data_IF_195010876140
#
_entry.id   IF_195010876140
#
_cell.length_a   1.000
_cell.length_b   1.000
_cell.length_c   1.000
_cell.angle_alpha   90.00
_cell.angle_beta   90.00
_cell.angle_gamma   90.00
#
_symmetry.space_group_name_H-M   'P 1'
#
loop_
_entity.id
_entity.type
_entity.pdbx_description
1 polymer ?
#
# COMPACT_ATOMS: atom_id res chain seq x y z
N UNK A 1 14.45 -0.14 43.96
CA UNK A 1 14.30 -0.77 42.65
C UNK A 1 12.92 -0.99 41.97
N UNK A 2 13.15 0.40 40.96
CA UNK A 2 11.58 -0.12 40.75
C UNK A 2 11.77 -0.27 39.12
N UNK A 3 10.96 -1.50 39.14
CA UNK A 3 10.43 -2.43 38.08
C UNK A 3 9.51 -1.41 37.19
N UNK A 4 10.39 -0.48 36.21
CA UNK A 4 9.64 -0.10 35.03
C UNK A 4 9.15 -0.93 34.32
N UNK A 5 7.95 -0.95 34.09
CA UNK A 5 7.17 -1.94 33.35
C UNK A 5 7.27 -1.86 31.43
N UNK A 6 8.01 -2.72 31.14
CA UNK A 6 8.51 -2.83 29.77
C UNK A 6 7.08 -3.29 29.27
N UNK A 7 6.00 -1.95 29.36
CA UNK A 7 4.89 -2.23 28.23
C UNK A 7 4.64 -1.86 26.65
N UNK A 8 5.42 -0.84 26.75
CA UNK A 8 5.90 0.21 25.15
C UNK A 8 6.03 -0.54 24.30
N UNK A 9 7.22 -1.68 24.23
CA UNK A 9 7.66 -2.13 23.31
C UNK A 9 6.44 -2.68 22.17
N UNK A 10 5.23 -3.13 22.77
CA UNK A 10 4.07 -3.55 21.96
C UNK A 10 3.43 -3.01 20.86
N UNK A 11 3.54 -1.43 21.00
CA UNK A 11 2.98 -0.90 19.92
C UNK A 11 3.32 -0.57 18.59
N UNK A 12 4.84 -0.60 18.30
CA UNK A 12 5.47 -0.22 17.09
C UNK A 12 5.25 -1.32 16.34
N UNK A 13 5.00 -2.86 16.89
CA UNK A 13 5.19 -4.00 16.25
C UNK A 13 3.85 -4.05 15.64
N UNK A 14 2.16 -3.71 16.52
CA UNK A 14 1.28 -3.81 16.22
C UNK A 14 0.89 -2.81 15.06
N UNK A 15 1.22 -1.86 14.80
CA UNK A 15 0.91 -0.27 13.70
C UNK A 15 2.03 -1.04 12.98
N UNK A 16 3.23 -1.67 12.44
CA UNK A 16 3.37 -2.19 11.48
C UNK A 16 2.71 -3.61 10.70
N UNK A 17 2.28 -4.22 11.36
CA UNK A 17 0.75 -5.23 11.27
C UNK A 17 -0.46 -4.50 10.02
N UNK A 18 -0.64 -3.40 10.94
CA UNK A 18 -1.80 -2.75 10.00
C UNK A 18 -1.67 -2.11 8.67
N UNK A 19 -0.40 -1.83 8.41
CA UNK A 19 -0.09 -1.31 6.98
C UNK A 19 0.21 -2.44 6.32
N UNK A 20 0.92 -3.31 6.40
CA UNK A 20 0.75 -4.30 5.30
C UNK A 20 -0.39 -5.06 4.88
N UNK A 21 -1.59 -5.02 6.05
CA UNK A 21 -2.79 -5.55 5.63
C UNK A 21 -3.38 -4.71 4.54
N UNK A 22 -3.50 -3.30 4.62
CA UNK A 22 -3.39 -2.27 3.26
C UNK A 22 -2.91 -3.01 2.21
N UNK A 23 -1.28 -3.23 1.89
CA UNK A 23 -1.17 -3.96 0.33
C UNK A 23 -1.58 -4.88 -0.20
N UNK A 24 -1.90 -5.68 1.16
CA UNK A 24 -2.72 -6.83 0.92
C UNK A 24 -3.79 -6.75 0.10
N UNK A 25 -4.62 -5.99 0.48
CA UNK A 25 -5.95 -5.43 0.15
C UNK A 25 -5.69 -4.92 -1.46
N UNK A 26 -4.89 -4.04 -1.64
CA UNK A 26 -4.60 -3.54 -2.73
C UNK A 26 -4.70 -4.34 -3.66
N UNK A 27 -3.76 -5.66 -3.64
CA UNK A 27 -3.30 -6.82 -4.17
C UNK A 27 -4.26 -7.32 -4.60
N UNK A 28 -6.06 -7.43 -4.37
CA UNK A 28 -6.91 -8.21 -4.58
C UNK A 28 -8.72 -7.32 -4.89
N UNK A 29 -7.71 -5.94 -4.36
CA UNK A 29 -9.17 -5.31 -5.02
C UNK A 29 -8.93 -4.40 -6.16
N UNK A 30 -10.08 -4.36 -6.87
CA UNK A 30 -10.29 -2.96 -7.97
C UNK A 30 -9.45 -1.76 -7.29
N UNK A 31 -8.81 -0.65 -8.56
CA UNK A 31 -7.58 -0.26 -8.06
C UNK A 31 -8.36 1.27 -8.70
N UNK A 32 -9.37 0.68 -10.13
CA UNK A 32 -10.11 1.83 -10.70
C UNK A 32 -11.02 1.40 -11.85
N UNK A 33 -12.33 2.13 -11.68
CA UNK A 33 -12.92 1.28 -12.69
C UNK A 33 -14.14 2.92 -13.45
N UNK A 34 -14.22 2.34 -14.48
CA UNK A 34 -14.57 3.27 -15.88
C UNK A 34 -15.69 2.30 -16.27
N UNK A 35 -17.25 3.35 -16.34
CA UNK A 35 -18.08 3.16 -16.96
C UNK A 35 -18.40 3.95 -18.30
N UNK A 36 -18.14 3.18 -19.79
CA UNK A 36 -18.68 3.97 -20.83
C UNK A 36 -19.84 5.12 -20.42
N UNK A 37 -19.98 6.07 -21.26
CA UNK A 37 -21.48 6.90 -21.00
C UNK A 37 -22.85 6.09 -21.71
N UNK A 38 -22.70 5.36 -22.64
CA UNK A 38 -23.60 4.37 -23.30
C UNK A 38 -23.83 3.17 -22.33
N UNK A 39 -23.58 2.95 -20.93
CA UNK A 39 -23.37 1.56 -19.89
C UNK A 39 -23.21 0.43 -20.48
N UNK A 40 -22.48 0.39 -21.70
CA UNK A 40 -22.29 -1.16 -22.46
C UNK A 40 -21.10 -1.76 -22.36
N UNK A 41 -20.14 -0.98 -21.81
CA UNK A 41 -18.81 -1.53 -21.17
C UNK A 41 -18.50 -0.98 -20.26
N UNK A 42 -17.31 -1.52 -18.65
CA UNK A 42 -16.73 -1.28 -17.75
C UNK A 42 -15.69 -1.83 -17.98
N UNK A 43 -14.48 -0.66 -17.73
CA UNK A 43 -13.28 -1.12 -17.38
C UNK A 43 -13.01 -1.36 -16.18
N UNK A 44 -11.91 -2.34 -15.58
CA UNK A 44 -11.54 -2.29 -14.04
C UNK A 44 -10.05 -2.90 -14.30
N UNK A 45 -9.32 -1.70 -13.28
CA UNK A 45 -7.70 -1.78 -13.49
C UNK A 45 -7.88 -2.37 -11.67
N UNK A 46 -7.28 -3.66 -11.88
CA UNK A 46 -6.74 -4.34 -10.65
C UNK A 46 -5.64 -4.62 -11.07
N UNK A 47 -4.82 -5.22 -9.91
CA UNK A 47 -3.56 -4.88 -9.35
C UNK A 47 -2.56 -6.08 -10.41
N UNK A 48 -3.53 -6.71 -10.95
CA UNK A 48 -2.93 -7.91 -11.89
C UNK A 48 -3.06 -7.99 -13.78
N UNK A 49 -4.37 -7.03 -13.77
CA UNK A 49 -4.87 -6.79 -15.35
C UNK A 49 -5.73 -5.83 -15.15
N UNK A 50 -5.83 -5.17 -16.54
CA UNK A 50 -6.94 -4.34 -16.85
C UNK A 50 -7.55 -4.69 -17.28
N UNK A 51 -8.93 -5.29 -17.08
CA UNK A 51 -10.34 -5.71 -18.14
C UNK A 51 -11.07 -4.76 -18.54
N UNK A 52 -11.59 -5.23 -19.76
CA UNK A 52 -13.04 -4.63 -20.56
C UNK A 52 -14.13 -5.83 -20.38
N UNK A 53 -15.05 -4.78 -19.95
CA UNK A 53 -16.02 -6.43 -19.22
C UNK A 53 -17.69 -5.32 -20.20
N UNK A 54 -18.05 -6.14 -21.10
CA UNK A 54 -19.28 -5.96 -21.05
C UNK A 54 -20.71 -5.95 -20.25
N UNK A 55 -21.25 -4.82 -20.14
CA UNK A 55 -21.75 -4.59 -19.07
C UNK A 55 -23.13 -5.81 -19.00
N UNK A 56 -23.99 -6.17 -20.35
CA UNK A 56 -25.14 -6.96 -20.34
C UNK A 56 -24.57 -8.54 -20.11
N UNK A 57 -23.32 -8.90 -20.67
CA UNK A 57 -23.42 -10.04 -20.87
C UNK A 57 -22.37 -10.77 -19.27
N UNK A 58 -21.35 -9.71 -19.05
CA UNK A 58 -20.40 -9.91 -18.17
C UNK A 58 -19.15 -10.81 -18.59
N UNK A 59 -19.24 -10.43 -19.96
CA UNK A 59 -18.41 -11.12 -20.69
C UNK A 59 -16.69 -10.51 -21.02
N UNK A 60 -15.71 -11.06 -20.88
CA UNK A 60 -14.16 -10.10 -20.77
C UNK A 60 -14.05 -9.89 -22.22
N UNK A 61 -14.26 -8.48 -23.10
CA UNK A 61 -13.85 -8.19 -24.20
C UNK A 61 -12.58 -8.01 -24.48
N UNK A 62 -11.82 -7.54 -23.58
CA UNK A 62 -10.33 -7.36 -23.52
C UNK A 62 -9.31 -7.58 -22.25
N UNK A 63 -8.35 -7.94 -22.09
CA UNK A 63 -7.72 -8.15 -21.17
C UNK A 63 -6.30 -7.67 -21.05
N UNK A 64 -5.46 -6.72 -20.78
CA UNK A 64 -3.94 -6.51 -21.00
C UNK A 64 -3.40 -6.72 -19.15
N UNK A 65 -1.96 -7.18 -19.11
CA UNK A 65 -1.90 -8.31 -18.10
C UNK A 65 -0.94 -6.77 -17.62
N UNK A 66 -0.70 -6.68 -16.42
CA UNK A 66 -0.68 -5.07 -15.61
C UNK A 66 0.38 -5.80 -14.04
N UNK A 67 1.07 -7.30 -14.65
CA UNK A 67 1.28 -7.55 -13.13
C UNK A 67 2.29 -7.05 -12.38
N UNK A 68 3.18 -6.05 -12.99
CA UNK A 68 4.34 -5.16 -11.80
C UNK A 68 3.66 -4.27 -11.18
N UNK A 69 1.95 -4.04 -11.17
CA UNK A 69 1.66 -3.67 -9.74
C UNK A 69 1.69 -4.23 -8.41
N UNK A 70 0.60 -5.30 -9.07
CA UNK A 70 0.72 -6.30 -8.02
C UNK A 70 2.06 -6.72 -7.64
N UNK A 71 2.91 -7.00 -8.65
CA UNK A 71 4.13 -7.37 -7.80
C UNK A 71 4.87 -6.50 -6.41
N UNK A 72 5.08 -5.22 -7.05
CA UNK A 72 5.58 -3.84 -6.26
C UNK A 72 4.29 -4.11 -4.77
N UNK A 73 3.36 -4.04 -4.64
CA UNK A 73 2.10 -4.22 -3.78
C UNK A 73 2.52 -5.99 -2.86
N UNK A 74 2.67 -6.66 -3.28
CA UNK A 74 3.38 -7.80 -2.80
C UNK A 74 4.68 -7.84 -1.90
N UNK A 75 5.48 -7.15 -2.97
CA UNK A 75 7.00 -7.21 -2.19
C UNK A 75 6.97 -5.75 -1.48
N UNK A 76 6.15 -5.10 -1.48
CA UNK A 76 5.97 -4.32 -0.02
C UNK A 76 5.37 -4.97 1.08
N UNK A 77 4.17 -5.49 1.02
CA UNK A 77 3.62 -6.00 1.99
C UNK A 77 4.82 -7.46 2.37
N UNK A 78 5.53 -8.17 1.81
CA UNK A 78 6.75 -9.16 2.00
C UNK A 78 7.70 -7.83 3.07
N UNK A 79 8.25 -6.98 2.93
CA UNK A 79 9.47 -6.01 3.42
C UNK A 79 8.77 -5.49 4.36
N UNK A 80 7.07 -5.34 4.68
CA UNK A 80 6.71 -5.02 5.92
C UNK A 80 6.59 -5.95 7.05
N UNK A 81 6.04 -7.30 6.38
CA UNK A 81 6.52 -8.67 7.22
C UNK A 81 8.43 -8.60 7.97
N UNK A 82 8.88 -8.73 7.02
CA UNK A 82 10.51 -8.58 7.05
C UNK A 82 11.06 -7.19 8.42
N UNK A 83 10.34 -5.97 8.09
CA UNK A 83 10.65 -5.03 9.02
C UNK A 83 9.92 -5.62 10.52
N UNK A 84 9.33 -6.36 10.75
CA UNK A 84 9.00 -6.55 12.38
C UNK A 84 10.05 -7.84 12.27
N UNK A 85 10.62 -8.44 11.99
CA UNK A 85 11.47 -9.47 12.26
C UNK A 85 12.59 -8.91 13.14
N UNK A 86 13.17 -7.92 12.27
CA UNK A 86 14.11 -7.01 12.65
C UNK A 86 14.12 -5.70 13.53
N UNK A 87 13.26 -5.70 14.47
CA UNK A 87 12.80 -5.80 16.00
C UNK A 87 14.04 -5.33 16.93
N UNK A 88 15.35 -5.67 16.69
CA UNK A 88 16.45 -5.98 17.68
C UNK A 88 17.27 -4.83 17.18
N UNK A 89 17.11 -4.33 15.89
CA UNK A 89 17.94 -3.25 15.40
C UNK A 89 16.92 -2.01 14.88
N UNK A 90 16.80 -0.98 15.57
CA UNK A 90 15.67 0.06 15.61
C UNK A 90 16.31 0.67 14.26
N UNK A 91 17.56 1.18 14.25
CA UNK A 91 17.91 1.99 12.87
C UNK A 91 17.64 1.08 11.71
N UNK A 92 18.02 -0.33 11.51
CA UNK A 92 17.99 -1.17 10.61
C UNK A 92 15.91 -1.19 9.95
N UNK A 93 15.13 -1.13 11.04
CA UNK A 93 13.26 -1.13 11.39
C UNK A 93 13.20 -0.10 10.64
N UNK A 94 14.13 1.16 11.03
CA UNK A 94 13.42 2.37 10.40
C UNK A 94 13.98 2.86 8.69
N UNK A 95 15.38 2.24 8.17
CA UNK A 95 15.67 1.81 7.22
C UNK A 95 14.93 1.68 6.30
N UNK A 96 14.28 0.04 6.63
CA UNK A 96 13.68 -0.99 5.78
C UNK A 96 12.09 -0.27 5.93
N UNK A 97 11.85 0.33 7.16
CA UNK A 97 9.96 1.09 6.33
C UNK A 97 10.24 2.49 5.96
N UNK A 98 11.22 2.99 5.40
CA UNK A 98 12.04 4.19 4.75
C UNK A 98 11.73 3.66 3.18
N UNK A 99 12.22 2.08 2.77
CA UNK A 99 12.50 1.73 1.63
C UNK A 99 10.63 1.23 0.96
N UNK A 100 10.20 0.90 2.06
CA UNK A 100 8.95 0.09 2.21
C UNK A 100 7.88 1.40 2.00
N UNK A 101 8.01 2.69 2.36
CA UNK A 101 7.38 3.98 2.03
C UNK A 101 8.03 4.50 0.48
N UNK A 102 8.67 4.46 -0.04
CA UNK A 102 9.48 4.33 -1.19
C UNK A 102 8.52 3.26 -2.42
N UNK A 103 8.71 2.16 -1.54
CA UNK A 103 7.89 1.13 -3.10
C UNK A 103 6.42 1.20 -3.02
N UNK A 104 5.55 1.99 -1.97
CA UNK A 104 4.23 2.32 -1.87
C UNK A 104 4.08 3.54 -2.82
N UNK A 105 5.14 4.41 -2.20
CA UNK A 105 4.91 5.78 -3.41
C UNK A 105 5.25 5.17 -5.20
N UNK A 106 6.12 4.57 -5.03
CA UNK A 106 5.78 3.38 -6.55
C UNK A 106 4.46 2.70 -7.23
N UNK A 107 4.29 2.24 -6.31
CA UNK A 107 3.13 1.41 -6.82
C UNK A 107 1.91 2.53 -6.83
N UNK A 108 1.34 3.86 -6.15
CA UNK A 108 0.59 4.76 -6.56
C UNK A 108 1.19 5.43 -7.92
N UNK A 109 2.42 5.84 -8.21
CA UNK A 109 3.03 6.26 -9.31
C UNK A 109 2.97 4.88 -10.72
N UNK A 110 2.98 4.39 -10.78
CA UNK A 110 2.26 3.01 -11.45
C UNK A 110 1.15 3.00 -11.96
N UNK A 111 -0.05 3.20 -10.67
CA UNK A 111 -1.53 3.04 -10.51
C UNK A 111 -1.78 3.97 -11.83
N UNK A 112 -1.41 5.46 -11.22
CA UNK A 112 -1.58 6.66 -11.79
C UNK A 112 -1.62 6.80 -13.24
N UNK A 113 -0.18 6.16 -14.19
CA UNK A 113 -0.11 6.05 -14.83
C UNK A 113 -0.98 5.16 -15.63
N UNK A 114 -1.08 4.03 -15.04
CA UNK A 114 -1.82 2.64 -16.40
C UNK A 114 -3.34 3.64 -15.83
N UNK A 115 -3.90 4.33 -15.41
CA UNK A 115 -5.44 5.00 -15.02
C UNK A 115 -4.94 5.81 -16.38
N UNK A 116 -3.97 6.73 -16.40
CA UNK A 116 -3.58 8.11 -17.38
C UNK A 116 -4.24 7.32 -19.05
N UNK A 117 -3.07 6.32 -19.14
CA UNK A 117 -3.16 5.49 -20.27
C UNK A 117 -4.24 4.67 -20.98
N UNK A 118 -4.72 4.11 -19.89
CA UNK A 118 -6.47 3.77 -20.08
C UNK A 118 -7.23 4.59 -20.75
N UNK A 119 -7.40 5.82 -19.47
CA UNK A 119 -8.27 6.65 -20.07
C UNK A 119 -8.06 7.51 -21.31
N UNK A 120 -6.81 7.59 -21.66
CA UNK A 120 -6.24 7.74 -23.19
C UNK A 120 -6.47 6.86 -24.44
N UNK A 121 -7.46 5.68 -23.75
CA UNK A 121 -7.98 4.81 -24.82
C UNK A 121 -9.30 5.36 -25.35
N UNK A 122 -10.04 5.49 -24.14
CA UNK A 122 -11.51 5.59 -23.93
C UNK A 122 -11.82 6.49 -24.21
N UNK A 123 -12.15 7.16 -23.28
CA UNK A 123 -12.74 8.58 -23.35
C UNK A 123 -11.68 9.49 -22.86
N UNK A 124 -11.16 10.86 -23.45
CA UNK A 124 -10.29 11.73 -22.81
C UNK A 124 -10.89 12.77 -21.83
N UNK A 125 -12.85 12.71 -22.25
CA UNK A 125 -13.82 13.35 -21.41
C UNK A 125 -14.19 13.13 -20.46
N UNK A 126 -14.23 11.53 -19.99
CA UNK A 126 -14.34 11.29 -18.80
C UNK A 126 -13.56 10.52 -18.16
N UNK A 127 -13.22 11.08 -16.89
CA UNK A 127 -12.76 10.16 -15.95
C UNK A 127 -13.42 9.24 -15.11
N UNK A 128 -12.39 8.12 -15.27
CA UNK A 128 -13.51 6.82 -14.14
C UNK A 128 -13.07 7.05 -12.44
N UNK A 129 -13.76 6.57 -11.78
CA UNK A 129 -13.82 6.60 -10.47
C UNK A 129 -13.08 5.82 -9.76
N UNK A 130 -12.12 6.38 -9.13
CA UNK A 130 -10.68 5.20 -8.27
C UNK A 130 -11.89 4.77 -6.98
N UNK A 131 -11.51 3.68 -6.80
CA UNK A 131 -12.11 2.68 -5.74
C UNK A 131 -11.25 2.32 -4.77
N UNK A 132 -11.74 1.30 -3.74
CA UNK A 132 -11.31 0.75 -2.70
C UNK A 132 -9.71 1.07 -2.37
N UNK A 133 -9.11 0.08 -3.78
CA UNK A 133 -7.76 -0.66 -3.81
C UNK A 133 -6.77 0.88 -4.03
N UNK A 134 -7.12 1.64 -4.62
CA UNK A 134 -6.33 3.12 -4.66
C UNK A 134 -6.27 3.74 -3.08
N UNK A 135 -7.32 4.22 -2.72
CA UNK A 135 -7.79 4.57 -0.87
C UNK A 135 -6.73 3.91 -0.39
N UNK A 136 -6.56 2.25 -0.41
CA UNK A 136 -5.88 1.49 0.69
C UNK A 136 -4.54 1.38 0.54
N UNK A 137 -3.78 2.42 -0.28
CA UNK A 137 -2.58 2.56 -0.57
C UNK A 137 -2.17 3.88 0.06
N UNK A 138 -3.01 4.92 0.09
CA UNK A 138 -3.15 6.59 1.02
C UNK A 138 -3.12 5.63 2.46
N UNK A 139 -4.37 4.78 2.60
CA UNK A 139 -4.48 4.37 4.76
C UNK A 139 -3.21 4.05 4.53
N UNK A 140 -2.49 2.91 3.72
CA UNK A 140 -1.21 2.21 4.01
C UNK A 140 0.42 3.53 4.42
N UNK A 141 0.52 4.26 3.72
CA UNK A 141 1.19 5.37 3.63
C UNK A 141 1.21 5.94 5.16
N UNK A 142 -0.16 6.37 5.22
CA UNK A 142 -0.22 7.48 6.41
C UNK A 142 -0.13 6.34 7.79
N UNK A 143 -0.19 4.97 7.65
CA UNK A 143 0.07 4.51 8.41
C UNK A 143 1.05 3.81 9.03
N UNK A 144 2.00 3.78 7.77
CA UNK A 144 3.93 3.85 7.78
C UNK A 144 4.60 4.85 8.17
N UNK A 145 3.89 6.08 7.78
CA UNK A 145 4.35 7.49 8.40
C UNK A 145 3.77 7.55 10.15
N UNK A 146 3.50 6.44 10.71
CA UNK A 146 3.07 6.58 11.97
C UNK A 146 3.86 5.78 12.67
N UNK A 147 3.73 4.51 12.41
CA UNK A 147 4.80 3.49 12.59
C UNK A 147 6.18 3.83 12.58
N UNK A 148 6.81 4.84 11.56
CA UNK A 148 8.03 5.45 11.62
C UNK A 148 8.55 6.28 13.10
N UNK A 149 7.14 7.39 13.07
CA UNK A 149 7.09 8.57 14.59
C UNK A 149 7.00 7.23 15.69
N UNK A 150 6.39 6.35 15.92
CA UNK A 150 6.73 5.38 16.91
C UNK A 150 8.06 5.10 17.30
N UNK A 151 8.18 4.26 16.29
CA UNK A 151 9.61 3.87 16.27
C UNK A 151 10.59 4.87 16.68
N UNK A 152 10.46 6.20 16.31
CA UNK A 152 11.91 7.39 16.44
C UNK A 152 12.21 7.29 17.50
N UNK A 153 10.62 7.28 18.67
CA UNK A 153 9.78 7.66 19.72
C UNK A 153 10.43 7.23 20.95
N UNK A 154 10.22 5.44 20.69
CA UNK A 154 10.86 4.16 21.61
C UNK A 154 12.68 4.30 21.35
N UNK A 155 12.21 4.66 20.79
CA UNK A 155 14.34 4.71 20.57
C UNK A 155 14.85 6.07 21.29
N UNK A 156 14.60 6.97 21.56
CA UNK A 156 14.87 8.21 21.77
C UNK A 156 14.68 7.86 23.29
N UNK A 157 13.32 7.12 23.77
CA UNK A 157 13.07 6.61 25.15
C UNK A 157 13.92 5.91 25.51
N UNK A 158 14.94 4.91 25.08
CA UNK A 158 15.84 4.06 25.37
C UNK A 158 17.12 4.91 24.96
N UNK A 159 17.47 5.22 24.39
CA UNK A 159 18.96 6.39 24.45
C UNK A 159 18.93 7.42 25.63
N UNK A 160 17.90 7.86 26.21
CA UNK A 160 18.05 8.91 27.03
C UNK A 160 17.70 8.13 28.47
N UNK A 161 17.91 7.09 28.72
CA UNK A 161 18.08 6.33 29.73
C UNK A 161 19.51 5.84 30.05
N UNK A 162 20.12 5.07 28.85
CA UNK A 162 21.99 5.09 29.01
C UNK A 162 22.04 6.14 28.88
N UNK A 163 21.77 6.89 28.82
CA UNK A 163 23.09 8.21 29.14
C UNK A 163 22.95 8.98 31.06
N UNK A 164 22.16 8.48 31.60
CA UNK A 164 22.05 8.46 33.22
C UNK A 164 22.43 7.67 34.21
N UNK A 165 22.99 6.27 33.17
CA UNK A 165 23.97 5.60 34.07
C UNK A 165 25.31 6.05 33.51
#
# INVERSE_FOLDING_TARGET
MLKFKCNDSKNPIRLSLSFGRGMVLVAFSPIWEQVNPAQTQRMMLTAWSLKTIAIDSQEVLAEKSVFYIGGLALTSALLALFSLLQYKDRGRQLMLNMVNALLMMGTVISMVWQVHQANAIINPGVNGAFVLGFWAVFFALVMNMLANRFIRKDEKLVRSIDRIR
#
